data_IF_822387987598
#
_entry.id   IF_822387987598
#
_cell.length_a   1.000
_cell.length_b   1.000
_cell.length_c   1.000
_cell.angle_alpha   90.00
_cell.angle_beta   90.00
_cell.angle_gamma   90.00
#
_symmetry.space_group_name_H-M   'P 1'
#
loop_
_entity.id
_entity.type
_entity.pdbx_description
1 polymer ?
#
# COMPACT_ATOMS: atom_id res chain seq x y z
N UNK A 1 -10.10 7.87 12.35
CA UNK A 1 -10.66 8.01 13.67
C UNK A 1 -11.74 6.74 13.13
N UNK A 2 -13.12 6.49 13.71
CA UNK A 2 -13.99 5.73 13.87
C UNK A 2 -14.80 5.54 12.17
N UNK A 3 -14.91 6.91 12.35
CA UNK A 3 -15.63 7.32 11.40
C UNK A 3 -15.16 7.23 9.85
N UNK A 4 -13.67 7.18 9.74
CA UNK A 4 -12.81 7.52 8.32
C UNK A 4 -12.91 6.29 7.71
N UNK A 5 -12.70 6.03 6.58
CA UNK A 5 -12.83 4.40 5.82
C UNK A 5 -11.32 4.32 6.00
N UNK A 6 -10.61 4.91 6.36
CA UNK A 6 -9.03 4.70 6.60
C UNK A 6 -8.93 3.59 8.40
N UNK A 7 -9.70 3.28 8.85
CA UNK A 7 -9.79 3.34 10.04
C UNK A 7 -9.77 1.22 9.81
N UNK A 8 -10.49 0.67 8.19
CA UNK A 8 -9.92 -0.76 7.77
C UNK A 8 -8.73 -0.78 8.00
N UNK A 9 -7.56 -0.01 7.60
CA UNK A 9 -6.03 -0.48 7.74
C UNK A 9 -5.37 -0.08 9.11
N UNK A 10 -6.31 0.27 10.26
CA UNK A 10 -6.01 0.07 11.49
C UNK A 10 -4.84 -1.19 11.76
N UNK A 11 -4.41 -1.38 12.10
CA UNK A 11 -3.74 -2.57 12.56
C UNK A 11 -2.15 -2.94 12.64
N UNK A 12 -2.13 -4.51 12.78
CA UNK A 12 -0.80 -4.72 12.26
C UNK A 12 -0.95 -5.92 11.37
N UNK A 13 -0.62 -5.66 9.82
CA UNK A 13 -0.44 -7.06 9.38
C UNK A 13 0.91 -7.67 8.36
N UNK A 14 0.61 -8.76 8.15
CA UNK A 14 1.76 -9.40 7.51
C UNK A 14 1.50 -9.52 6.19
N UNK A 15 2.47 -8.95 4.97
CA UNK A 15 2.28 -8.62 3.83
C UNK A 15 3.11 -9.63 3.19
N UNK A 16 2.99 -9.84 1.76
CA UNK A 16 3.67 -11.19 0.98
C UNK A 16 3.51 -10.86 -0.40
N UNK A 17 4.26 -9.94 -0.86
CA UNK A 17 4.46 -10.16 -2.43
C UNK A 17 4.83 -11.75 -2.90
N UNK A 18 3.86 -11.31 -4.46
CA UNK A 18 4.49 -12.23 -5.53
C UNK A 18 4.64 -11.65 -7.01
N UNK A 19 5.85 -12.40 -7.50
CA UNK A 19 5.89 -12.37 -8.65
C UNK A 19 6.29 -13.83 -9.75
N UNK A 20 5.31 -14.02 -10.51
CA UNK A 20 4.82 -15.39 -10.97
C UNK A 20 4.96 -16.46 -10.38
N UNK A 21 3.98 -16.20 -9.38
CA UNK A 21 3.53 -17.32 -8.19
C UNK A 21 4.89 -17.27 -7.08
N UNK A 22 5.71 -16.93 -7.47
CA UNK A 22 7.02 -17.32 -6.18
C UNK A 22 6.43 -15.51 -4.76
N UNK A 23 6.94 -16.25 -3.94
CA UNK A 23 7.31 -15.14 -2.87
C UNK A 23 8.55 -14.83 -2.95
N UNK A 24 7.97 -13.22 -2.64
CA UNK A 24 9.16 -12.77 -2.46
C UNK A 24 9.98 -12.38 -1.54
N UNK A 25 9.01 -12.87 -0.22
CA UNK A 25 9.55 -12.49 1.36
C UNK A 25 8.33 -12.43 1.55
N UNK A 26 8.37 -12.12 2.94
CA UNK A 26 7.24 -11.52 4.03
C UNK A 26 7.91 -9.72 4.63
N UNK A 27 6.87 -9.29 5.13
CA UNK A 27 6.97 -8.26 6.14
C UNK A 27 5.61 -7.63 6.67
N UNK A 28 6.05 -7.04 7.51
CA UNK A 28 5.10 -6.30 8.76
C UNK A 28 4.70 -4.74 8.35
N UNK A 29 3.94 -4.49 8.28
CA UNK A 29 3.22 -2.87 8.75
C UNK A 29 2.47 -2.92 9.41
N UNK A 30 2.56 -1.56 10.27
CA UNK A 30 1.54 -0.79 11.09
C UNK A 30 1.26 0.30 10.54
N UNK A 31 -0.54 -0.01 10.73
CA UNK A 31 -1.30 1.48 10.52
C UNK A 31 -1.73 1.86 11.91
N UNK A 32 -1.12 3.01 12.22
CA UNK A 32 -2.18 3.67 13.49
C UNK A 32 -2.05 4.95 13.47
N UNK A 33 -3.57 5.48 13.84
CA UNK A 33 -3.51 6.91 13.90
C UNK A 33 -2.66 8.07 14.82
N UNK A 34 -2.19 9.21 14.52
CA UNK A 34 -1.37 10.21 15.19
C UNK A 34 -2.13 11.51 15.20
N UNK A 35 -1.90 12.07 16.24
CA UNK A 35 -2.41 13.87 16.10
C UNK A 35 -3.49 13.93 15.70
N UNK A 36 -4.68 13.56 16.49
CA UNK A 36 -5.87 13.61 17.21
C UNK A 36 -6.97 12.39 15.81
N UNK A 37 -6.55 11.64 15.03
CA UNK A 37 -6.76 11.18 14.08
C UNK A 37 -6.91 11.54 12.98
N UNK A 38 -5.98 12.57 12.35
CA UNK A 38 -6.53 13.50 11.26
C UNK A 38 -5.63 12.74 9.84
N UNK A 39 -4.27 11.76 10.57
CA UNK A 39 -3.36 11.04 9.91
C UNK A 39 -2.99 9.62 10.81
N UNK A 40 -3.35 8.67 9.64
CA UNK A 40 -2.72 7.51 9.86
C UNK A 40 -1.21 7.31 9.35
N UNK A 41 -0.46 6.82 10.00
CA UNK A 41 1.10 6.55 9.90
C UNK A 41 0.82 5.02 9.68
N UNK A 42 1.51 4.55 8.46
CA UNK A 42 2.08 2.96 8.20
C UNK A 42 3.50 3.18 8.41
N UNK A 43 3.76 2.45 8.92
CA UNK A 43 5.36 1.71 9.25
C UNK A 43 5.56 0.08 8.42
N UNK A 44 6.48 0.13 8.04
CA UNK A 44 6.17 -1.59 7.54
C UNK A 44 8.17 -1.92 7.14
N UNK A 45 8.37 -3.03 7.61
CA UNK A 45 9.84 -3.88 7.69
C UNK A 45 9.33 -5.07 6.70
N UNK A 46 10.72 -5.59 6.11
CA UNK A 46 10.67 -6.65 5.13
C UNK A 46 11.92 -7.66 5.19
N UNK A 47 11.40 -9.12 5.36
CA UNK A 47 12.76 -9.90 4.95
C UNK A 47 12.55 -10.35 4.10
N UNK A 48 13.28 -9.63 2.83
CA UNK A 48 13.27 -10.60 1.20
C UNK A 48 13.85 -11.58 1.02
N UNK A 49 13.24 -12.43 0.25
CA UNK A 49 13.95 -13.72 0.54
C UNK A 49 14.40 -14.18 -0.97
N UNK A 50 13.96 -13.45 -1.72
CA UNK A 50 14.17 -13.57 -3.57
C UNK A 50 15.47 -12.13 -3.63
N UNK A 51 16.50 -13.12 -4.04
CA UNK A 51 17.65 -12.01 -4.38
C UNK A 51 17.82 -10.49 -5.16
N UNK A 52 16.57 -10.51 -6.03
CA UNK A 52 16.53 -9.43 -6.83
C UNK A 52 15.74 -8.45 -5.93
N UNK A 53 14.70 -8.58 -5.18
CA UNK A 53 14.23 -7.99 -4.18
C UNK A 53 15.28 -7.95 -2.65
N UNK A 54 16.46 -8.44 -2.76
CA UNK A 54 17.21 -8.20 -1.08
C UNK A 54 17.79 -7.05 -1.86
N UNK A 55 18.30 -7.27 -3.02
CA UNK A 55 19.08 -6.34 -3.72
C UNK A 55 18.33 -4.89 -4.10
N UNK A 56 17.00 -5.20 -3.96
CA UNK A 56 16.56 -3.96 -5.27
C UNK A 56 15.52 -3.35 -4.16
N UNK A 57 14.74 -4.25 -3.70
CA UNK A 57 13.33 -3.60 -2.99
C UNK A 57 13.64 -2.89 -1.73
N UNK A 58 12.66 -1.76 -1.24
CA UNK A 58 13.07 -1.33 -0.19
C UNK A 58 12.38 -2.28 1.07
N UNK A 59 13.45 -2.03 1.91
CA UNK A 59 13.32 -2.82 3.17
C UNK A 59 12.66 -2.30 4.55
N UNK A 60 12.41 -0.85 4.49
CA UNK A 60 11.58 -0.27 5.32
C UNK A 60 10.59 1.06 4.47
N UNK A 61 9.83 0.95 4.78
CA UNK A 61 8.98 2.12 4.03
C UNK A 61 8.07 2.81 5.48
N UNK A 62 7.49 4.16 5.24
CA UNK A 62 6.50 4.86 6.14
C UNK A 62 5.66 5.47 5.27
N UNK A 63 4.54 5.66 5.05
CA UNK A 63 3.33 6.28 4.76
C UNK A 63 2.67 7.47 5.81
N UNK A 64 2.13 8.80 5.18
CA UNK A 64 1.32 8.93 6.40
C UNK A 64 0.30 9.56 5.17
N UNK A 65 -0.94 8.98 5.50
CA UNK A 65 -2.33 8.96 4.79
C UNK A 65 -3.55 9.86 5.18
N UNK A 66 -4.01 10.95 4.66
CA UNK A 66 -4.97 11.45 5.16
C UNK A 66 -6.61 11.05 4.17
N UNK A 67 -7.38 11.46 4.54
CA UNK A 67 -8.56 11.44 3.57
C UNK A 67 -9.86 12.90 4.02
N UNK A 68 -9.81 13.37 2.95
CA UNK A 68 -10.81 14.61 2.27
C UNK A 68 -11.93 14.40 2.49
N UNK A 69 -12.84 14.24 3.56
CA UNK A 69 -14.06 13.94 3.49
C UNK A 69 -15.00 14.85 3.02
N UNK A 70 -14.65 15.99 2.14
CA UNK A 70 -15.82 16.65 1.18
C UNK A 70 -15.29 16.17 -0.45
N UNK A 71 -14.32 15.46 -0.85
CA UNK A 71 -13.87 14.51 -1.80
C UNK A 71 -14.20 13.14 -1.60
N UNK A 72 -13.92 12.76 -0.71
CA UNK A 72 -13.66 11.20 0.22
C UNK A 72 -12.55 11.37 -0.87
N UNK A 73 -11.42 11.45 -1.02
CA UNK A 73 -10.11 11.45 -1.86
C UNK A 73 -8.99 10.76 -0.61
N UNK A 74 -8.35 9.66 -0.80
CA UNK A 74 -7.10 9.51 0.54
C UNK A 74 -5.60 9.37 -0.60
N UNK A 75 -5.24 10.58 0.33
CA UNK A 75 -4.09 10.96 0.12
C UNK A 75 -2.87 10.27 0.77
N UNK A 76 -1.68 9.49 -0.04
CA UNK A 76 -0.52 8.71 0.75
C UNK A 76 0.42 9.51 0.49
N UNK A 77 1.03 9.73 1.58
CA UNK A 77 3.23 10.77 1.15
C UNK A 77 3.56 9.51 1.87
N UNK A 78 4.15 8.30 0.87
CA UNK A 78 5.11 7.53 0.32
C UNK A 78 6.47 7.49 1.01
N UNK A 79 7.42 7.28 1.70
CA UNK A 79 9.10 7.56 1.93
C UNK A 79 9.22 6.00 1.59
N UNK A 80 10.37 5.21 1.35
CA UNK A 80 11.76 4.35 2.23
C UNK A 80 12.61 4.57 2.06
N UNK A 81 13.72 3.14 2.43
CA UNK A 81 14.77 3.55 2.94
C UNK A 81 15.82 3.14 1.58
N UNK A 82 15.53 3.64 0.26
CA UNK A 82 15.73 3.69 -0.74
C UNK A 82 15.99 5.67 -1.04
N UNK A 83 15.20 6.02 -0.34
CA UNK A 83 15.33 7.80 0.04
C UNK A 83 14.54 7.87 -1.46
N UNK A 84 13.43 7.35 -1.23
CA UNK A 84 11.95 7.16 -2.68
C UNK A 84 10.97 7.86 -2.41
N UNK A 85 10.79 9.22 -2.45
CA UNK A 85 9.38 9.62 -2.13
C UNK A 85 8.27 9.55 -2.98
N UNK A 86 6.87 9.38 -2.70
CA UNK A 86 5.90 9.41 -3.67
C UNK A 86 5.10 9.91 -3.31
N UNK A 87 3.66 10.24 -4.20
CA UNK A 87 2.36 10.92 -3.33
C UNK A 87 1.72 10.44 -4.64
N UNK A 88 0.37 8.95 -3.90
CA UNK A 88 -0.71 8.78 -4.19
C UNK A 88 -1.57 9.31 -3.95
N UNK A 89 -3.24 9.04 -4.94
CA UNK A 89 -4.19 9.27 -4.81
C UNK A 89 -4.88 8.35 -4.75
N UNK A 90 -6.04 8.54 -4.22
CA UNK A 90 -7.32 7.09 -4.52
C UNK A 90 -8.08 7.29 -3.40
N UNK A 91 -8.86 5.93 -2.84
CA UNK A 91 -10.31 5.97 -2.20
C UNK A 91 -9.60 4.64 -1.36
N UNK A 92 -10.37 4.21 -0.31
CA UNK A 92 -10.51 3.51 0.41
C UNK A 92 -12.35 2.88 0.78
N UNK A 93 -12.83 1.97 0.41
CA UNK A 93 -14.10 1.69 0.61
C UNK A 93 -14.65 0.75 1.42
N UNK A 94 -15.58 0.03 1.39
CA UNK A 94 -16.15 -1.24 2.02
C UNK A 94 -15.31 -2.38 1.37
N UNK A 95 -15.21 -2.19 -0.09
CA UNK A 95 -14.88 -3.45 -1.07
C UNK A 95 -13.54 -3.29 -1.13
N UNK A 96 -12.68 -2.05 -1.32
CA UNK A 96 -10.85 -2.33 -1.93
C UNK A 96 -10.83 -0.78 -1.26
N UNK A 97 -9.16 -0.41 -1.75
CA UNK A 97 -8.42 0.75 -1.59
C UNK A 97 -7.43 0.23 -2.69
N UNK A 98 -7.99 1.78 -3.04
CA UNK A 98 -6.78 2.22 -4.83
C UNK A 98 -6.35 3.35 -4.13
N UNK A 99 -4.95 3.14 -4.99
CA UNK A 99 -4.20 4.05 -5.08
C UNK A 99 -3.43 4.35 -6.79
N UNK A 100 -3.24 5.58 -7.06
CA UNK A 100 -2.83 6.33 -8.16
C UNK A 100 -1.74 6.92 -8.07
N UNK A 101 -1.24 6.66 -8.92
CA UNK A 101 0.16 8.08 -9.00
C UNK A 101 0.22 8.12 -10.41
N UNK A 102 0.27 9.45 -11.12
CA UNK A 102 0.53 9.85 -12.99
C UNK A 102 1.70 10.73 -12.61
N UNK A 103 2.76 9.80 -13.29
CA UNK A 103 4.29 10.83 -13.02
C UNK A 103 4.91 10.50 -14.66
N UNK A 104 5.38 11.38 -15.49
CA UNK A 104 6.07 11.08 -16.72
C UNK A 104 7.00 9.45 -16.57
N UNK A 105 6.82 8.56 -17.14
CA UNK A 105 7.36 7.25 -17.99
C UNK A 105 7.26 6.45 -16.45
N UNK A 106 6.60 6.58 -15.58
CA UNK A 106 6.12 5.65 -14.44
C UNK A 106 5.33 6.18 -14.12
N UNK A 107 3.92 5.42 -14.27
CA UNK A 107 2.70 5.91 -13.77
C UNK A 107 2.40 4.31 -12.71
N UNK A 108 1.80 4.61 -12.01
CA UNK A 108 1.17 3.16 -10.92
C UNK A 108 0.38 3.61 -10.79
N UNK A 109 -0.74 1.90 -9.82
CA UNK A 109 -1.54 1.94 -9.38
C UNK A 109 -1.82 0.79 -9.01
N UNK A 110 -2.29 0.88 -7.93
CA UNK A 110 -2.63 -0.43 -6.83
C UNK A 110 -4.30 -0.37 -6.83
N UNK A 111 -4.37 -1.67 -6.47
CA UNK A 111 -6.14 -2.29 -6.10
C UNK A 111 -5.78 -2.94 -5.08
N UNK A 112 -6.21 -2.99 -4.03
CA UNK A 112 -6.45 -4.06 -2.79
C UNK A 112 -8.07 -4.74 -2.65
N UNK A 113 -8.11 -5.37 -2.65
CA UNK A 113 -9.71 -6.15 -2.27
C UNK A 113 -9.98 -6.35 -0.72
N UNK A 114 -10.68 -5.72 0.23
CA UNK A 114 -10.69 -6.56 1.53
C UNK A 114 -11.50 -7.72 0.75
N UNK A 115 -10.93 -9.07 1.67
CA UNK A 115 -11.56 -9.88 2.20
C UNK A 115 -11.55 -10.50 3.42
N UNK A 116 -12.27 -11.63 4.16
CA UNK A 116 -12.64 -12.12 5.31
C UNK A 116 -12.75 -11.37 6.35
N UNK A 117 -13.76 -10.11 5.95
CA UNK A 117 -14.27 -8.96 6.91
C UNK A 117 -13.20 -8.13 7.01
N UNK A 118 -12.41 -7.78 5.94
CA UNK A 118 -11.46 -7.07 6.05
C UNK A 118 -9.67 -7.34 6.85
N UNK A 119 -10.20 -8.32 6.62
CA UNK A 119 -8.90 -9.17 7.76
C UNK A 119 -8.11 -9.34 6.45
N UNK A 120 -8.25 -9.68 5.29
CA UNK A 120 -7.47 -10.08 4.69
C UNK A 120 -7.45 -8.72 2.85
N UNK A 121 -6.00 -8.62 2.32
CA UNK A 121 -6.29 -7.55 1.32
C UNK A 121 -5.37 -8.42 0.65
N UNK A 122 -6.11 -8.41 -0.89
CA UNK A 122 -5.25 -8.95 -1.95
C UNK A 122 -4.99 -7.92 -2.87
N UNK A 123 -3.77 -7.72 -2.96
CA UNK A 123 -3.55 -6.25 -3.39
C UNK A 123 -2.91 -6.72 -5.34
N UNK A 124 -3.04 -5.71 -5.87
CA UNK A 124 -2.50 -5.74 -7.28
C UNK A 124 -1.88 -4.19 -7.78
N UNK A 125 -0.26 -4.45 -7.87
CA UNK A 125 0.27 -3.24 -7.92
C UNK A 125 0.82 -3.19 -10.34
N UNK A 126 0.64 -2.43 -10.73
CA UNK A 126 0.60 -1.86 -11.95
C UNK A 126 1.62 -1.03 -12.58
N UNK A 127 2.09 -1.07 -13.85
CA UNK A 127 2.64 -0.54 -14.33
C UNK A 127 2.74 0.49 -15.02
N UNK A 128 2.89 1.51 -15.94
CA UNK A 128 2.48 2.14 -17.02
C UNK A 128 3.70 3.49 -17.46
N UNK A 129 4.20 3.50 -18.56
CA UNK A 129 4.77 4.31 -18.83
C UNK A 129 4.23 5.26 -19.84
N UNK A 130 3.08 5.27 -19.82
CA UNK A 130 2.18 6.26 -20.60
C UNK A 130 0.96 7.16 -19.92
N UNK A 131 0.63 6.05 -18.94
CA UNK A 131 -0.82 5.82 -17.87
C UNK A 131 -2.01 5.24 -19.20
N UNK A 132 -1.93 4.33 -20.18
CA UNK A 132 -2.41 3.62 -20.63
C UNK A 132 -2.65 2.04 -20.85
N UNK A 133 -0.77 2.02 -21.32
CA UNK A 133 -0.76 0.34 -21.44
C UNK A 133 -0.10 -0.22 -20.09
N UNK A 134 -1.27 -0.91 -19.50
CA UNK A 134 -0.62 -1.21 -17.54
C UNK A 134 -0.19 -2.62 -18.05
N UNK A 135 0.89 -2.38 -16.84
CA UNK A 135 1.76 -4.17 -17.23
C UNK A 135 1.59 -4.64 -15.70
N UNK A 136 1.32 -5.70 -15.23
CA UNK A 136 1.28 -6.26 -13.76
C UNK A 136 2.80 -5.82 -13.66
N UNK A 137 3.02 -5.45 -12.35
CA UNK A 137 4.68 -5.05 -11.33
C UNK A 137 4.83 -6.08 -10.32
N UNK A 138 3.67 -6.59 -9.44
CA UNK A 138 3.50 -7.39 -8.36
C UNK A 138 1.87 -7.64 -7.64
N UNK A 139 1.55 -8.74 -7.49
CA UNK A 139 0.48 -9.50 -6.31
C UNK A 139 1.40 -9.19 -4.97
N UNK A 140 0.09 -8.55 -4.24
CA UNK A 140 0.63 -8.74 -2.87
C UNK A 140 -0.71 -9.32 -1.86
N UNK A 141 -0.56 -9.71 -0.55
CA UNK A 141 -1.18 -10.56 0.18
C UNK A 141 -0.91 -10.06 1.45
N UNK A 142 -2.07 -9.09 1.98
CA UNK A 142 -2.06 -8.66 3.55
C UNK A 142 -2.94 -9.30 4.01
N UNK A 143 -2.50 -9.74 5.51
CA UNK A 143 -2.86 -10.52 6.91
C UNK A 143 -3.10 -9.94 7.85
N UNK A 144 -4.48 -9.46 8.53
CA UNK A 144 -4.38 -8.83 10.01
C UNK A 144 -4.19 -9.91 11.40
N UNK A 145 -2.96 -9.44 11.47
CA UNK A 145 -2.33 -10.01 12.58
C UNK A 145 -3.03 -9.50 14.19
N UNK A 146 -3.25 -8.43 14.06
CA UNK A 146 -3.70 -7.57 15.75
C UNK A 146 -4.45 -6.13 14.69
#
# INVERSE_FOLDING_TARGET
MADSPLERLVGIWEFEPFVEGRSMGRGRARFEWIEGGAFLLERSHADWTDPGWIENAPVSTQSVMGFDDTTFEVTQLYADDRGVFRIYRGRVTDDEWRLERAAPDFHQRFVGAFRDEGRTIEGRWELSPDGTAWALDFLITYRKTS
#
